data_IF_648861956507
#
_entry.id   IF_648861956507
#
_cell.length_a   1.000
_cell.length_b   1.000
_cell.length_c   1.000
_cell.angle_alpha   90.00
_cell.angle_beta   90.00
_cell.angle_gamma   90.00
#
_symmetry.space_group_name_H-M   'P 1'
#
loop_
_entity.id
_entity.type
_entity.pdbx_description
1 polymer ?
#
# COMPACT_ATOMS: atom_id res chain seq x y z
N UNK A 1 0.48 -7.44 -21.08
CA UNK A 1 0.62 -6.35 -20.22
C UNK A 1 1.27 -6.44 -19.08
N UNK A 2 1.17 -5.77 -18.53
CA UNK A 2 1.94 -5.00 -17.58
C UNK A 2 1.44 -6.16 -16.10
N UNK A 3 2.64 -6.91 -15.44
CA UNK A 3 1.51 -7.75 -13.91
C UNK A 3 1.88 -6.81 -12.93
N UNK A 4 0.80 -6.29 -12.77
CA UNK A 4 0.79 -5.88 -11.62
C UNK A 4 0.64 -6.36 -10.78
N UNK A 5 -0.18 -7.54 -10.63
CA UNK A 5 -0.77 -8.25 -9.83
C UNK A 5 1.31 -8.49 -8.66
N UNK A 6 1.97 -9.31 -9.75
CA UNK A 6 2.92 -9.54 -9.05
C UNK A 6 3.46 -8.31 -8.30
N UNK A 7 3.62 -7.03 -8.98
CA UNK A 7 4.48 -6.25 -8.66
C UNK A 7 3.67 -5.27 -7.30
N UNK A 8 2.02 -5.75 -7.16
CA UNK A 8 1.52 -5.27 -6.19
C UNK A 8 2.35 -6.33 -4.55
N UNK A 9 1.96 -7.68 -4.84
CA UNK A 9 2.52 -8.63 -4.11
C UNK A 9 3.88 -9.01 -3.60
N UNK A 10 4.96 -8.23 -4.30
CA UNK A 10 6.55 -7.57 -3.96
C UNK A 10 6.64 -7.02 -2.96
N UNK A 11 5.78 -5.54 -3.23
CA UNK A 11 5.62 -4.53 -2.44
C UNK A 11 4.55 -5.08 -1.16
N UNK A 12 4.03 -5.65 -1.18
CA UNK A 12 3.00 -6.19 -0.05
C UNK A 12 4.40 -6.81 1.19
N UNK A 13 4.99 -8.09 0.58
CA UNK A 13 6.36 -8.43 0.99
C UNK A 13 6.92 -7.82 1.59
N UNK A 14 7.50 -6.41 0.64
CA UNK A 14 8.66 -5.74 1.31
C UNK A 14 8.11 -5.07 2.25
N UNK A 15 6.65 -4.58 2.59
CA UNK A 15 6.73 -3.82 3.58
C UNK A 15 5.84 -4.34 4.67
N UNK A 16 5.72 -5.78 4.48
CA UNK A 16 5.47 -6.89 5.22
C UNK A 16 6.98 -7.27 6.26
N UNK A 17 7.81 -7.45 5.40
CA UNK A 17 9.19 -7.67 6.42
C UNK A 17 9.85 -6.53 6.65
N UNK A 18 9.73 -5.18 6.48
CA UNK A 18 10.31 -4.45 7.00
C UNK A 18 9.78 -3.68 8.09
N UNK A 19 8.21 -3.56 8.07
CA UNK A 19 7.61 -2.99 9.45
C UNK A 19 6.94 -3.74 10.26
N UNK A 20 6.41 -5.17 9.91
CA UNK A 20 5.66 -6.02 10.48
C UNK A 20 4.38 -5.50 10.36
N UNK A 21 3.34 -6.92 11.21
CA UNK A 21 1.90 -6.44 10.96
C UNK A 21 1.74 -5.21 11.63
N UNK A 22 0.66 -4.40 11.37
CA UNK A 22 -0.11 -3.16 11.95
C UNK A 22 -0.79 -4.05 12.96
N UNK A 23 -0.11 -3.01 14.12
CA UNK A 23 -0.82 -3.24 15.36
C UNK A 23 -2.40 -2.35 15.55
N UNK A 24 -3.06 -2.15 14.83
CA UNK A 24 -4.39 -1.51 14.69
C UNK A 24 -5.15 -1.28 13.67
N UNK A 25 -6.38 -1.19 13.44
CA UNK A 25 -6.88 -0.83 12.22
C UNK A 25 -6.75 0.97 11.93
N UNK A 26 -6.77 1.43 13.11
CA UNK A 26 -6.33 3.50 12.66
C UNK A 26 -4.74 3.41 12.31
N UNK A 27 -3.71 1.99 12.63
CA UNK A 27 -2.33 2.57 12.10
C UNK A 27 -2.45 1.82 10.82
N UNK A 28 -3.52 0.75 10.15
CA UNK A 28 -3.23 0.46 8.97
C UNK A 28 -4.34 1.59 8.28
N UNK A 29 -5.23 2.42 8.07
CA UNK A 29 -5.45 3.29 7.90
C UNK A 29 -4.88 4.50 7.27
N UNK A 30 -3.79 4.57 8.62
CA UNK A 30 -3.36 5.75 8.36
C UNK A 30 -1.91 5.89 7.37
N UNK A 31 -1.58 4.28 7.31
CA UNK A 31 -0.94 4.03 6.03
C UNK A 31 -1.37 3.68 4.73
N UNK A 32 -2.52 3.65 4.84
CA UNK A 32 -3.24 3.59 3.15
C UNK A 32 -3.27 5.31 2.58
N UNK A 33 -3.44 6.21 3.64
CA UNK A 33 -3.96 7.68 3.74
C UNK A 33 -2.71 7.97 3.49
N UNK A 34 -1.47 7.54 3.85
CA UNK A 34 -0.06 8.32 3.98
C UNK A 34 0.49 7.83 1.77
N UNK A 35 0.27 6.55 1.65
CA UNK A 35 0.30 6.15 -0.35
C UNK A 35 -0.76 6.82 -0.64
N UNK A 36 -1.84 7.09 -0.70
CA UNK A 36 -3.02 8.08 -1.35
C UNK A 36 -2.62 9.70 -1.47
N UNK A 37 -2.19 9.72 0.19
CA UNK A 37 -1.62 10.92 -0.35
C UNK A 37 0.22 11.55 -1.15
N UNK A 38 0.82 10.61 -1.00
CA UNK A 38 2.20 10.44 -2.12
C UNK A 38 1.79 10.24 -3.86
N UNK A 39 0.32 9.22 -4.16
CA UNK A 39 0.13 9.58 -5.19
C UNK A 39 -0.41 10.77 -5.82
N UNK A 40 -1.51 11.18 -4.79
CA UNK A 40 -2.28 12.83 -5.04
C UNK A 40 -1.11 13.66 -5.26
N UNK A 41 0.07 13.67 -4.25
CA UNK A 41 1.21 14.88 -4.55
C UNK A 41 2.12 14.72 -5.61
N UNK A 42 2.72 12.80 -6.53
CA UNK A 42 2.88 12.97 -7.56
C UNK A 42 2.30 13.42 -8.49
N UNK A 43 1.13 13.15 -8.92
CA UNK A 43 0.40 13.77 -9.63
C UNK A 43 0.29 15.15 -9.59
N UNK A 44 -0.01 16.11 -8.72
CA UNK A 44 -0.18 17.47 -8.71
C UNK A 44 1.58 17.78 -9.39
N UNK A 45 2.38 17.40 -9.29
CA UNK A 45 3.87 18.09 -9.42
C UNK A 45 4.19 17.32 -10.40
N UNK A 46 3.13 16.52 -11.47
CA UNK A 46 3.63 16.12 -12.75
C UNK A 46 4.44 15.36 -12.69
N UNK A 47 5.43 14.00 -11.73
CA UNK A 47 5.79 13.23 -11.88
C UNK A 47 5.99 12.22 -13.08
N UNK A 48 7.10 11.36 -13.31
CA UNK A 48 6.92 10.54 -14.05
C UNK A 48 5.90 9.61 -14.17
N UNK A 49 5.39 8.80 -15.30
CA UNK A 49 4.86 7.89 -14.83
C UNK A 49 5.45 6.88 -14.03
N UNK A 50 6.40 6.99 -14.55
CA UNK A 50 7.40 5.19 -13.50
C UNK A 50 6.90 5.81 -11.77
N UNK A 51 7.01 7.04 -11.57
CA UNK A 51 6.65 7.37 -10.10
C UNK A 51 5.28 7.27 -10.11
N UNK A 52 4.05 7.27 -10.80
CA UNK A 52 2.99 7.42 -10.75
C UNK A 52 2.70 5.53 -10.17
N UNK A 53 3.43 5.23 -11.28
CA UNK A 53 3.05 3.40 -10.97
C UNK A 53 3.78 2.83 -9.62
N UNK A 54 4.65 3.19 -8.90
CA UNK A 54 4.96 2.92 -7.74
C UNK A 54 4.54 3.64 -6.31
N UNK A 55 4.00 4.73 -6.86
CA UNK A 55 2.66 4.91 -5.41
C UNK A 55 1.67 4.31 -5.70
N UNK A 56 0.58 4.33 -6.94
CA UNK A 56 -0.08 3.69 -6.64
C UNK A 56 0.00 1.91 -6.40
N UNK A 57 0.92 0.98 -6.90
CA UNK A 57 1.35 -0.12 -6.54
C UNK A 57 1.40 -0.06 -5.00
N UNK A 58 1.90 1.42 -4.09
CA UNK A 58 2.21 0.78 -3.10
C UNK A 58 0.71 1.72 -2.38
N UNK A 59 -0.02 2.47 -2.93
CA UNK A 59 -1.52 2.16 -2.23
C UNK A 59 -2.42 0.76 -2.70
N UNK A 60 -2.24 0.02 -3.38
CA UNK A 60 -2.52 -0.92 -3.70
C UNK A 60 -2.13 -2.18 -2.84
N UNK A 61 -1.16 -2.07 -2.83
CA UNK A 61 -0.69 -3.20 -1.94
C UNK A 61 -0.92 -2.97 -0.31
N UNK A 62 -0.66 -1.92 0.38
CA UNK A 62 -1.22 -1.27 1.37
C UNK A 62 -2.88 -1.82 1.66
N UNK A 63 -3.79 -1.10 0.87
CA UNK A 63 -4.96 -1.86 0.50
C UNK A 63 -4.79 -3.24 1.02
N UNK A 64 -4.41 -3.88 0.51
CA UNK A 64 -4.39 -5.26 0.47
C UNK A 64 -3.57 -6.17 1.75
N UNK A 65 -2.70 -5.83 2.37
CA UNK A 65 -1.96 -4.98 3.43
C UNK A 65 -3.05 -5.20 4.81
N UNK A 66 -3.96 -3.98 4.74
CA UNK A 66 -5.20 -3.73 5.51
C UNK A 66 -6.07 -4.65 6.10
N UNK A 67 -6.60 -5.28 4.84
CA UNK A 67 -7.07 -6.49 4.37
C UNK A 67 -6.79 -8.18 5.75
N UNK A 68 -5.68 -8.17 5.16
CA UNK A 68 -4.44 -9.50 5.72
C UNK A 68 -4.14 -8.93 7.20
N UNK A 69 -3.78 -7.92 7.53
CA UNK A 69 -3.57 -7.78 8.83
C UNK A 69 -4.29 -7.06 10.13
N UNK A 70 -5.79 -6.61 9.28
CA UNK A 70 -6.44 -5.81 10.07
C UNK A 70 -7.75 -6.86 9.98
N UNK A 71 -8.02 -7.27 9.00
CA UNK A 71 -9.67 -8.36 8.53
C UNK A 71 -9.80 -9.39 8.79
N UNK A 72 -8.65 -10.26 8.12
CA UNK A 72 -8.37 -11.42 8.21
C UNK A 72 -8.29 -12.40 9.35
N UNK A 73 -7.95 -11.54 10.81
CA UNK A 73 -8.47 -12.51 11.79
C UNK A 73 -8.65 -11.72 12.71
N UNK A 74 -10.54 -11.86 12.96
CA UNK A 74 -11.23 -11.05 14.14
C UNK A 74 -10.84 -12.50 15.73
N UNK A 75 -10.21 -11.95 16.49
CA UNK A 75 -11.37 -12.00 17.76
C UNK A 75 -12.04 -10.95 18.05
N UNK A 76 -13.58 -10.89 17.61
CA UNK A 76 -14.88 -10.19 18.31
C UNK A 76 -14.57 -9.60 19.58
#
# INVERSE_FOLDING_TARGET
>A
MKDWISKIQAELERASNKFGKFNSTHEGYAVIQEEVDELWHAIKRNESIDQLEIEAVQVSAMALRFLIDCCENEPA
#
